data_IF_550384166088
#
_entry.id   IF_550384166088
#
_cell.length_a   1.000
_cell.length_b   1.000
_cell.length_c   1.000
_cell.angle_alpha   90.00
_cell.angle_beta   90.00
_cell.angle_gamma   90.00
#
_symmetry.space_group_name_H-M   'P 1'
#
loop_
_entity.id
_entity.type
_entity.pdbx_description
1 polymer ?
#
# COMPACT_ATOMS: atom_id res chain seq x y z
N UNK A 1 -14.20 -9.55 13.76
CA UNK A 1 -13.58 -9.50 12.22
C UNK A 1 -13.03 -7.34 12.36
N UNK A 2 -11.46 -7.55 11.71
CA UNK A 2 -11.54 -6.12 11.49
C UNK A 2 -11.76 -5.65 9.79
N UNK A 3 -12.30 -4.89 9.34
CA UNK A 3 -12.68 -4.53 7.71
C UNK A 3 -11.11 -4.21 7.20
N UNK A 4 -10.67 -4.73 5.99
CA UNK A 4 -9.47 -4.51 5.43
C UNK A 4 -9.68 -2.72 5.02
N UNK A 5 -8.13 -2.06 5.51
CA UNK A 5 -8.41 -0.15 4.66
C UNK A 5 -8.76 -0.04 3.30
N UNK A 6 -10.02 0.97 3.83
CA UNK A 6 -10.02 1.46 2.17
C UNK A 6 -9.79 2.75 2.09
N UNK A 7 -10.12 3.17 0.52
CA UNK A 7 -9.76 4.58 0.14
C UNK A 7 -11.31 5.31 0.73
N UNK A 8 -11.07 6.49 1.17
CA UNK A 8 -12.43 7.29 1.67
C UNK A 8 -12.76 8.70 0.38
N UNK A 9 -13.32 9.09 0.01
CA UNK A 9 -13.59 10.37 -0.91
C UNK A 9 -13.40 11.60 0.37
N UNK A 10 -12.73 12.48 0.22
CA UNK A 10 -12.82 14.11 1.33
C UNK A 10 -13.60 13.98 0.34
N UNK A 11 -14.12 14.85 1.89
CA UNK A 11 -15.34 15.93 0.61
C UNK A 11 -15.58 17.06 1.58
N UNK A 12 -16.08 18.52 1.16
CA UNK A 12 -15.81 19.47 1.70
C UNK A 12 -17.64 19.76 2.12
N UNK A 13 -18.59 18.84 1.79
CA UNK A 13 -20.28 19.01 1.86
C UNK A 13 -20.09 19.39 3.20
N UNK A 14 -21.08 20.48 3.63
CA UNK A 14 -21.68 20.88 5.48
C UNK A 14 -21.51 19.85 6.00
N UNK A 15 -21.23 19.62 7.38
CA UNK A 15 -21.69 18.18 8.29
C UNK A 15 -20.65 17.12 7.98
N UNK A 16 -19.56 17.21 6.65
CA UNK A 16 -19.02 15.99 6.21
C UNK A 16 -17.41 16.30 7.96
N UNK A 17 -17.29 15.12 8.20
CA UNK A 17 -16.12 14.34 9.21
C UNK A 17 -15.49 13.58 8.55
N UNK A 18 -13.90 13.82 8.32
CA UNK A 18 -13.27 12.36 8.52
C UNK A 18 -13.48 11.44 9.32
N UNK A 19 -13.41 10.28 9.14
CA UNK A 19 -13.85 8.97 9.44
C UNK A 19 -12.44 8.61 10.52
N UNK A 20 -13.01 8.29 11.89
CA UNK A 20 -11.57 8.49 12.73
C UNK A 20 -10.38 7.16 12.73
N UNK A 21 -9.35 7.85 12.84
CA UNK A 21 -8.21 6.80 12.57
C UNK A 21 -7.88 7.38 10.64
N UNK A 22 -8.39 7.65 9.85
CA UNK A 22 -8.11 7.86 8.47
C UNK A 22 -7.31 8.90 8.40
N UNK A 23 -6.04 8.68 7.56
CA UNK A 23 -5.21 9.62 7.03
C UNK A 23 -5.59 10.15 5.65
N UNK A 24 -5.12 11.32 5.75
CA UNK A 24 -5.14 12.34 4.61
C UNK A 24 -3.66 12.05 3.63
N UNK A 25 -4.45 11.89 2.62
CA UNK A 25 -2.94 11.41 2.02
C UNK A 25 -2.65 12.06 0.42
N UNK A 26 -3.64 13.39 0.77
CA UNK A 26 -3.88 14.19 -0.81
C UNK A 26 -2.49 15.35 -0.74
N UNK A 27 -2.67 16.59 -1.73
CA UNK A 27 -1.75 17.06 -1.41
C UNK A 27 -1.29 17.73 -0.72
N UNK A 28 0.12 18.64 0.10
CA UNK A 28 0.07 19.42 0.48
C UNK A 28 0.79 18.53 1.74
N UNK A 29 0.87 17.18 1.77
CA UNK A 29 1.23 15.97 2.66
C UNK A 29 2.57 15.15 1.87
N UNK A 30 3.06 14.60 2.48
CA UNK A 30 4.43 13.53 2.14
C UNK A 30 3.77 12.84 1.34
N UNK A 31 2.58 12.39 1.07
CA UNK A 31 1.77 11.33 0.78
C UNK A 31 1.41 11.68 -0.99
N UNK A 32 1.34 13.01 -0.79
CA UNK A 32 0.24 13.77 -2.34
C UNK A 32 1.66 13.35 -3.72
N UNK A 33 0.64 13.02 -4.31
CA UNK A 33 0.78 12.73 -6.07
C UNK A 33 1.40 14.23 -6.33
N UNK A 34 2.87 14.10 -6.53
CA UNK A 34 3.45 15.41 -7.25
C UNK A 34 3.48 15.72 -8.83
N UNK A 35 2.25 14.81 -9.17
CA UNK A 35 1.66 15.20 -10.52
C UNK A 35 0.40 15.79 -10.39
N UNK A 36 -0.11 16.93 -11.37
CA UNK A 36 -0.87 17.32 -10.87
C UNK A 36 -1.79 17.70 -12.28
N UNK A 37 -3.29 17.30 -12.06
CA UNK A 37 -3.98 17.02 -13.81
C UNK A 37 -4.55 18.69 -14.18
N UNK A 38 -4.15 19.18 -14.95
CA UNK A 38 -5.06 20.35 -15.14
C UNK A 38 -5.84 20.48 -16.71
N UNK A 39 -6.43 21.15 -16.51
CA UNK A 39 -7.46 21.52 -18.57
C UNK A 39 -5.99 22.29 -18.98
N UNK A 40 -5.45 21.54 -20.03
CA UNK A 40 -4.82 21.88 -21.23
C UNK A 40 -5.28 23.30 -22.10
N UNK A 41 -4.56 23.69 -23.04
CA UNK A 41 -4.50 25.18 -23.56
C UNK A 41 -5.41 25.45 -24.57
N UNK A 42 -5.22 23.62 -25.35
CA UNK A 42 -5.61 23.47 -26.91
C UNK A 42 -6.82 22.51 -26.52
N UNK A 43 -7.20 22.38 -25.39
CA UNK A 43 -8.37 21.36 -25.12
C UNK A 43 -7.44 19.66 -24.47
N UNK A 44 -8.65 19.36 -24.06
CA UNK A 44 -7.55 17.87 -23.09
C UNK A 44 -7.43 18.04 -21.69
N UNK A 45 -6.08 17.45 -21.52
CA UNK A 45 -5.60 17.38 -20.17
C UNK A 45 -3.87 17.43 -19.85
N UNK A 46 -3.29 18.53 -19.24
CA UNK A 46 -1.84 18.15 -18.89
C UNK A 46 -1.59 17.96 -17.63
N UNK A 47 -0.79 16.39 -17.57
CA UNK A 47 0.05 16.59 -16.46
C UNK A 47 1.29 16.98 -16.00
N UNK A 48 0.89 17.84 -15.35
CA UNK A 48 2.01 18.75 -14.53
C UNK A 48 2.93 17.98 -13.36
N UNK A 49 4.21 18.03 -13.49
CA UNK A 49 5.04 17.64 -11.99
C UNK A 49 4.96 19.13 -11.22
N UNK A 50 5.19 19.22 -10.07
CA UNK A 50 5.64 19.91 -8.78
C UNK A 50 6.63 20.56 -9.09
N UNK A 51 7.27 20.58 -10.20
CA UNK A 51 8.62 21.58 -10.59
C UNK A 51 8.27 22.26 -11.85
N UNK A 52 7.39 22.33 -12.21
CA UNK A 52 6.53 23.21 -12.78
C UNK A 52 6.79 22.36 -14.39
N UNK A 53 7.42 21.25 -15.30
CA UNK A 53 7.22 20.70 -16.32
C UNK A 53 5.45 20.09 -16.38
N UNK A 54 5.28 20.35 -17.58
CA UNK A 54 3.88 19.21 -18.44
C UNK A 54 5.00 18.12 -18.76
N UNK A 55 4.53 17.15 -18.25
CA UNK A 55 4.96 15.70 -18.18
C UNK A 55 4.13 14.75 -19.04
N UNK A 56 3.30 15.01 -19.64
CA UNK A 56 2.02 14.41 -20.41
C UNK A 56 0.74 15.28 -20.62
N UNK A 57 0.27 14.88 -22.04
CA UNK A 57 -1.17 15.77 -22.41
C UNK A 57 -2.32 14.66 -22.99
N UNK A 58 -3.23 14.41 -22.40
CA UNK A 58 -3.71 13.37 -22.57
C UNK A 58 -5.33 13.88 -23.45
N UNK A 59 -6.35 13.20 -24.15
CA UNK A 59 -7.23 14.09 -24.87
C UNK A 59 -8.49 13.57 -23.92
N UNK A 60 -8.58 12.88 -22.73
CA UNK A 60 -9.28 12.31 -21.88
C UNK A 60 -8.73 12.75 -20.18
N UNK A 61 -9.67 13.02 -19.06
CA UNK A 61 -9.31 12.98 -17.62
C UNK A 61 -8.47 11.74 -16.72
N UNK A 62 -9.53 10.98 -17.94
CA UNK A 62 -9.40 9.31 -17.54
C UNK A 62 -8.09 9.17 -17.66
N UNK A 63 -7.56 9.16 -18.33
CA UNK A 63 -6.21 8.50 -19.30
C UNK A 63 -5.29 9.52 -18.18
N UNK A 64 -5.30 11.10 -18.14
CA UNK A 64 -4.25 11.82 -17.64
C UNK A 64 -4.56 11.19 -16.01
N UNK A 65 -5.13 10.82 -15.68
CA UNK A 65 -5.53 10.02 -14.39
C UNK A 65 -4.70 8.77 -14.16
N UNK A 66 -5.00 8.19 -15.36
CA UNK A 66 -4.28 7.03 -15.44
C UNK A 66 -2.71 7.17 -15.16
N UNK A 67 -2.15 7.89 -16.00
CA UNK A 67 -0.57 8.22 -16.53
C UNK A 67 -0.39 8.75 -14.96
N UNK A 68 -1.08 9.99 -14.48
CA UNK A 68 -0.60 10.63 -13.12
C UNK A 68 -0.82 9.39 -12.11
N UNK A 69 -1.09 8.56 -11.95
CA UNK A 69 -1.17 7.30 -10.82
C UNK A 69 0.31 6.50 -10.97
N UNK A 70 0.32 6.10 -12.79
CA UNK A 70 0.95 5.25 -12.85
C UNK A 70 2.25 5.79 -12.45
N UNK A 71 2.83 6.74 -13.26
CA UNK A 71 3.55 7.85 -12.53
C UNK A 71 3.99 8.36 -11.07
N UNK A 72 3.32 8.16 -10.16
CA UNK A 72 2.73 7.86 -9.14
C UNK A 72 3.80 6.58 -8.18
N UNK A 73 3.66 5.20 -8.99
CA UNK A 73 4.12 4.10 -8.78
C UNK A 73 5.69 4.10 -8.77
N UNK A 74 6.08 4.19 -9.94
CA UNK A 74 7.39 4.60 -10.40
C UNK A 74 8.24 5.82 -9.26
N UNK A 75 7.27 6.69 -8.87
CA UNK A 75 7.69 7.85 -8.02
C UNK A 75 8.40 6.93 -6.57
N UNK A 76 7.40 6.22 -6.13
CA UNK A 76 7.64 5.51 -4.88
C UNK A 76 9.02 4.29 -5.19
N UNK A 77 8.86 3.58 -6.67
CA UNK A 77 9.67 2.79 -6.82
C UNK A 77 11.20 3.18 -6.88
N UNK A 78 11.34 4.52 -6.94
CA UNK A 78 12.25 5.99 -7.27
C UNK A 78 12.83 6.51 -5.54
N UNK A 79 12.10 6.03 -5.36
CA UNK A 79 11.66 6.75 -3.51
C UNK A 79 11.73 5.60 -2.41
N UNK A 80 12.80 4.64 -2.42
CA UNK A 80 12.77 3.97 -1.51
C UNK A 80 12.23 4.40 0.30
N UNK A 81 12.91 5.71 0.78
CA UNK A 81 12.41 6.46 1.73
C UNK A 81 11.03 6.05 2.03
N UNK A 82 10.73 6.70 1.04
CA UNK A 82 9.38 6.88 1.12
C UNK A 82 8.27 6.03 1.13
N UNK A 83 8.58 4.92 0.53
CA UNK A 83 7.72 3.20 -0.02
C UNK A 83 7.81 2.83 1.51
N UNK A 84 9.07 2.94 2.62
CA UNK A 84 9.17 2.26 3.60
C UNK A 84 8.41 3.21 4.84
N UNK A 85 8.17 4.03 4.22
CA UNK A 85 7.38 5.18 5.24
C UNK A 85 6.06 5.09 5.55
N UNK A 86 5.57 4.41 4.04
CA UNK A 86 4.03 4.76 3.42
C UNK A 86 3.85 3.28 4.62
N UNK A 87 4.90 2.50 3.72
CA UNK A 87 4.37 0.79 4.84
C UNK A 87 4.45 0.97 6.43
N UNK A 88 4.95 1.66 6.79
CA UNK A 88 5.09 1.82 8.51
C UNK A 88 4.02 2.58 8.66
N UNK A 89 3.77 3.71 8.09
CA UNK A 89 2.77 4.96 8.72
C UNK A 89 1.13 4.64 8.23
N UNK A 90 1.09 4.09 7.18
CA UNK A 90 -0.06 3.87 6.71
C UNK A 90 -0.76 2.54 6.81
N UNK A 91 0.28 1.59 7.00
CA UNK A 91 -0.40 0.08 7.72
C UNK A 91 -1.79 0.24 8.49
N UNK A 92 -2.58 -0.76 8.38
CA UNK A 92 -4.06 -0.54 8.85
C UNK A 92 -4.96 0.38 9.03
N UNK A 93 -4.65 1.71 8.29
CA UNK A 93 -5.58 2.72 7.75
C UNK A 93 -6.34 3.08 6.79
N UNK A 94 -7.27 3.70 6.64
CA UNK A 94 -8.22 4.16 5.59
C UNK A 94 -7.68 5.45 5.61
N UNK A 95 -7.08 5.52 3.77
CA UNK A 95 -6.94 6.53 3.35
C UNK A 95 -7.45 7.62 2.31
N UNK A 96 -7.52 8.93 2.84
CA UNK A 96 -8.13 9.28 2.27
C UNK A 96 -7.87 11.06 1.01
N UNK A 97 -8.39 11.12 0.14
CA UNK A 97 -7.89 11.89 -1.06
C UNK A 97 -9.24 12.52 -1.37
N UNK A 98 -9.15 13.84 -2.44
CA UNK A 98 -10.12 14.08 -3.08
C UNK A 98 -10.32 13.68 -4.13
N UNK A 99 -10.12 12.61 -4.77
CA UNK A 99 -10.42 12.21 -6.08
C UNK A 99 -11.73 11.58 -5.93
N UNK A 100 -12.38 11.17 -6.94
CA UNK A 100 -13.94 10.61 -7.37
C UNK A 100 -13.18 9.24 -6.70
N UNK A 101 -14.44 8.42 -6.39
CA UNK A 101 -14.26 7.02 -6.04
C UNK A 101 -14.09 6.04 -7.63
N UNK A 102 -14.48 6.75 -8.24
CA UNK A 102 -15.36 5.54 -9.73
C UNK A 102 -13.35 6.12 -10.59
N UNK A 103 -12.57 6.69 -10.07
CA UNK A 103 -11.59 7.23 -10.77
C UNK A 103 -10.10 6.39 -9.94
N UNK A 104 -8.89 6.34 -10.70
CA UNK A 104 -7.63 6.39 -10.32
C UNK A 104 -7.34 7.54 -9.27
N UNK A 105 -6.67 6.55 -8.37
CA UNK A 105 -6.28 7.93 -7.35
C UNK A 105 -4.73 6.76 -6.76
N UNK A 106 -3.82 7.73 -6.38
CA UNK A 106 -2.51 7.54 -6.13
C UNK A 106 -2.75 6.82 -4.62
N UNK A 107 -3.84 7.28 -4.10
CA UNK A 107 -4.36 6.88 -2.59
C UNK A 107 -4.47 5.32 -3.04
N UNK A 108 -4.90 4.25 -4.13
CA UNK A 108 -4.89 3.11 -4.29
C UNK A 108 -3.79 2.39 -4.29
N UNK A 109 -2.79 3.01 -4.51
CA UNK A 109 -1.60 3.07 -4.71
C UNK A 109 -0.81 2.77 -3.62
N UNK A 110 -1.28 3.60 -2.61
CA UNK A 110 -0.38 3.50 -0.92
C UNK A 110 -1.11 2.64 -0.56
N UNK A 111 -2.39 2.56 -0.62
CA UNK A 111 -3.74 1.48 0.09
C UNK A 111 -2.89 -0.17 -0.37
N UNK A 112 -2.35 -0.49 -1.43
CA UNK A 112 -1.85 -1.54 -1.88
C UNK A 112 -0.15 -1.65 -1.38
N UNK A 113 0.50 -1.16 -1.61
CA UNK A 113 1.73 -0.68 -0.81
C UNK A 113 1.73 -1.02 0.49
N UNK A 114 0.66 -0.57 1.74
CA UNK A 114 0.72 0.06 3.05
C UNK A 114 0.42 -1.41 3.53
N UNK A 115 -0.85 -2.25 2.61
CA UNK A 115 -1.66 -2.77 3.21
C UNK A 115 -1.69 -4.49 2.13
N UNK A 116 -0.41 -5.11 2.11
CA UNK A 116 0.15 -6.32 1.19
C UNK A 116 -1.06 -7.43 1.26
N UNK A 117 -1.57 -7.75 0.07
CA UNK A 117 -2.65 -9.00 0.67
C UNK A 117 -1.61 -9.96 1.62
N UNK A 118 -2.45 -10.61 2.84
CA UNK A 118 -1.76 -11.53 3.62
C UNK A 118 -1.67 -13.15 2.77
N UNK A 119 -1.72 -12.82 1.08
CA UNK A 119 -1.65 -13.70 0.11
C UNK A 119 -0.33 -14.53 0.58
N UNK A 120 -0.61 -15.33 1.55
CA UNK A 120 0.30 -16.59 1.93
C UNK A 120 0.35 -17.84 1.04
N UNK A 121 0.54 -17.41 0.05
CA UNK A 121 0.30 -18.55 -0.97
C UNK A 121 1.70 -19.53 -1.26
N UNK A 122 2.71 -19.19 -1.20
CA UNK A 122 4.19 -19.48 -1.45
C UNK A 122 4.67 -20.41 -0.07
N UNK A 123 3.88 -20.54 0.99
CA UNK A 123 4.10 -21.12 2.14
C UNK A 123 3.49 -23.05 1.71
N UNK A 124 4.13 -23.65 1.12
CA UNK A 124 4.17 -25.01 1.04
C UNK A 124 4.30 -25.28 2.50
N UNK A 125 3.71 -25.04 3.44
CA UNK A 125 3.85 -26.07 4.66
C UNK A 125 3.42 -27.38 4.14
N UNK A 126 4.62 -28.15 3.64
CA UNK A 126 4.20 -29.68 3.63
C UNK A 126 4.17 -30.11 4.76
N UNK A 127 3.41 -30.27 5.52
CA UNK A 127 2.68 -31.06 6.61
C UNK A 127 2.11 -32.86 6.18
N UNK A 128 3.05 -33.47 6.51
CA UNK A 128 2.31 -35.22 6.83
C UNK A 128 1.04 -35.11 6.67
N UNK A 129 -0.03 -35.33 6.42
CA UNK A 129 -1.61 -35.92 6.77
C UNK A 129 -1.69 -35.74 8.02
N UNK A 130 -2.19 -34.39 8.87
CA UNK A 130 -3.19 -34.61 9.76
C UNK A 130 -4.60 -34.16 8.86
N UNK A 131 -5.52 -34.84 10.01
CA UNK A 131 -6.73 -35.26 9.13
C UNK A 131 -7.71 -33.59 9.34
N UNK A 132 -8.83 -33.77 8.47
CA UNK A 132 -8.93 -32.41 7.83
C UNK A 132 -10.05 -31.59 9.16
N UNK A 133 -10.20 -31.82 10.55
CA UNK A 133 -11.48 -31.58 11.07
C UNK A 133 -10.76 -30.32 11.78
N UNK A 134 -9.65 -29.57 11.29
CA UNK A 134 -9.02 -28.82 12.21
C UNK A 134 -8.92 -27.51 11.56
N UNK A 135 -9.31 -26.09 11.32
CA UNK A 135 -9.31 -24.68 11.01
C UNK A 135 -7.95 -24.21 11.39
N UNK A 136 -7.66 -24.05 10.47
CA UNK A 136 -5.88 -23.44 11.06
C UNK A 136 -5.96 -22.59 12.20
N UNK A 137 -5.19 -23.34 13.50
CA UNK A 137 -5.15 -22.78 13.99
C UNK A 137 -3.83 -21.60 14.41
N UNK A 138 -4.12 -20.45 14.71
CA UNK A 138 -2.90 -19.35 14.60
C UNK A 138 -1.98 -19.99 16.13
N UNK A 139 -2.73 -20.39 17.04
CA UNK A 139 -1.93 -20.37 18.17
C UNK A 139 -1.24 -21.67 18.05
N UNK A 140 -1.66 -23.00 17.12
CA UNK A 140 -1.30 -24.24 17.66
C UNK A 140 -0.13 -24.51 16.40
N UNK A 141 0.32 -23.50 15.62
CA UNK A 141 1.92 -23.33 14.88
C UNK A 141 2.85 -23.60 16.19
N UNK A 142 3.61 -24.21 16.86
CA UNK A 142 4.64 -25.25 17.24
C UNK A 142 5.48 -23.63 17.80
N UNK A 143 5.27 -22.62 17.80
CA UNK A 143 5.62 -21.60 17.92
C UNK A 143 5.18 -20.44 19.18
N UNK A 144 5.07 -21.91 20.30
CA UNK A 144 5.01 -21.71 21.59
C UNK A 144 6.11 -20.82 21.94
N UNK A 145 6.02 -19.85 22.38
CA UNK A 145 6.90 -18.66 22.67
C UNK A 145 7.82 -17.73 21.88
N UNK A 146 7.49 -17.68 20.40
CA UNK A 146 7.70 -16.32 19.79
C UNK A 146 6.82 -15.98 18.38
N UNK A 147 5.67 -15.41 18.86
CA UNK A 147 4.71 -14.95 18.09
C UNK A 147 5.55 -13.50 16.98
N UNK A 148 6.39 -13.18 17.27
CA UNK A 148 7.05 -12.62 16.29
C UNK A 148 8.15 -13.25 14.96
N UNK A 149 8.21 -14.56 15.00
CA UNK A 149 8.30 -15.74 13.68
C UNK A 149 7.84 -15.88 12.88
N UNK A 150 6.08 -15.24 13.50
CA UNK A 150 5.10 -15.75 11.68
C UNK A 150 5.63 -14.18 11.44
N UNK A 151 6.01 -13.09 12.06
CA UNK A 151 5.99 -11.68 10.83
C UNK A 151 7.23 -12.20 10.62
N UNK A 152 7.44 -12.08 8.86
CA UNK A 152 8.16 -12.13 8.06
C UNK A 152 9.79 -10.97 8.26
N UNK A 153 9.03 -9.86 8.89
CA UNK A 153 10.33 -9.05 9.33
C UNK A 153 11.04 -9.08 10.71
N UNK A 154 10.85 -10.10 12.00
CA UNK A 154 10.78 -9.42 13.08
C UNK A 154 11.54 -11.70 13.61
N UNK A 155 12.09 -12.06 12.14
CA UNK A 155 12.87 -13.43 12.77
C UNK A 155 14.31 -12.41 13.66
N UNK A 156 14.52 -13.24 14.88
CA UNK A 156 15.74 -12.89 15.03
C UNK A 156 17.45 -13.34 14.86
N UNK A 157 18.25 -13.00 14.89
CA UNK A 157 19.07 -13.16 14.31
C UNK A 157 19.91 -14.60 15.01
N UNK A 158 19.87 -15.69 13.92
CA UNK A 158 20.29 -16.89 14.41
C UNK A 158 18.93 -17.58 14.58
N UNK A 159 18.07 -17.73 14.89
CA UNK A 159 16.67 -18.46 14.41
C UNK A 159 17.07 -19.43 13.08
N UNK A 160 17.11 -21.14 13.56
CA UNK A 160 17.13 -22.03 13.13
C UNK A 160 15.74 -22.45 12.99
N UNK A 161 15.36 -22.25 12.07
CA UNK A 161 13.49 -22.56 11.14
C UNK A 161 13.84 -22.93 9.86
N UNK A 162 13.30 -24.32 9.45
CA UNK A 162 13.33 -24.13 7.65
C UNK A 162 12.20 -23.54 7.04
N UNK A 163 12.78 -22.07 6.96
CA UNK A 163 12.37 -21.65 5.87
C UNK A 163 12.89 -21.67 4.13
N UNK A 164 13.15 -22.73 3.55
CA UNK A 164 13.48 -22.36 2.67
C UNK A 164 12.60 -22.36 1.40
N UNK A 165 13.65 -21.20 0.54
CA UNK A 165 12.49 -20.91 -0.74
C UNK A 165 11.49 -19.91 -0.60
N UNK A 166 11.54 -18.77 0.21
CA UNK A 166 10.89 -17.68 0.38
C UNK A 166 11.27 -16.56 -0.22
N UNK A 167 11.17 -15.87 -1.81
CA UNK A 167 11.87 -15.52 -2.08
C UNK A 167 11.65 -13.65 -1.61
N UNK A 168 10.85 -13.18 -0.58
CA UNK A 168 10.38 -12.50 0.01
C UNK A 168 11.35 -12.36 1.73
N UNK A 169 12.16 -14.18 2.03
CA UNK A 169 12.73 -13.30 3.21
C UNK A 169 14.18 -12.79 2.80
N UNK A 170 14.54 -11.97 3.51
CA UNK A 170 15.60 -11.14 4.46
C UNK A 170 16.06 -11.46 5.32
N UNK A 171 17.29 -11.33 5.56
CA UNK A 171 17.88 -11.68 6.70
C UNK A 171 18.24 -10.38 7.59
N UNK A 172 17.43 -10.17 8.67
CA UNK A 172 17.74 -9.10 9.87
C UNK A 172 18.62 -8.55 9.37
N UNK A 173 19.23 -7.40 9.10
CA UNK A 173 20.72 -6.78 9.20
C UNK A 173 21.18 -6.42 10.45
N UNK A 174 22.28 -7.39 10.96
CA UNK A 174 22.70 -6.84 12.18
C UNK A 174 23.22 -5.20 12.23
N UNK A 175 23.02 -4.51 13.30
CA UNK A 175 23.51 -3.27 13.15
C UNK A 175 25.53 -3.03 13.08
#
# INVERSE_FOLDING_TARGET
>A
MMTPPRRIQRRRTKGWRAPHGAVYVGRGTRWGNPNRIVPADFGGWDVTHDHGSTVGTFASKHDARLFAVESYRAHLEDHADLAVRARRDLAGRDLMCWCPLDEPCHADVLLELANPADDCLTCEHFLPASPPEEQCNPDGCGCTGYPDACDIHAAPAGATFPIANCPRWQTARTP
#
